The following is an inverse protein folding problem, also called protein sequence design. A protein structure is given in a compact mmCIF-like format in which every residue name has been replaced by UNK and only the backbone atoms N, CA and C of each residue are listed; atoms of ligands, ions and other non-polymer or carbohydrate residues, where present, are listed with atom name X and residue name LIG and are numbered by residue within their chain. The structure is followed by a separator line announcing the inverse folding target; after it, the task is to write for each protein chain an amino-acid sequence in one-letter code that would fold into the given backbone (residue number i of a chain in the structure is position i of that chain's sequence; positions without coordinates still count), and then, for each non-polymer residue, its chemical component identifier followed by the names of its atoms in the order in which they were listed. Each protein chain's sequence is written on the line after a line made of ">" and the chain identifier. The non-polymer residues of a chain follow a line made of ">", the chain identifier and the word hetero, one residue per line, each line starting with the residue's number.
data_IF_068417136099
#
_entry.id   IF_068417136099
#
_cell.length_a   1.000
_cell.length_b   1.000
_cell.length_c   1.000
_cell.angle_alpha   90.00
_cell.angle_beta   90.00
_cell.angle_gamma   90.00
#
_symmetry.space_group_name_H-M   'P 1'
#
loop_
_entity.id
_entity.type
_entity.pdbx_description
1 polymer ?
#
# COMPACT_ATOMS: atom_id res chain seq x y z
N UNK A 1 -31.16 -25.93 -35.91
CA UNK A 1 -30.62 -25.31 -35.33
C UNK A 1 -30.29 -25.63 -33.60
N UNK A 2 -28.78 -26.40 -33.24
CA UNK A 2 -28.50 -25.89 -32.06
C UNK A 2 -26.69 -26.75 -32.34
N UNK A 3 -25.52 -26.03 -32.44
CA UNK A 3 -24.09 -26.48 -31.95
C UNK A 3 -23.51 -25.42 -31.75
N UNK A 4 -24.52 -24.27 -31.34
CA UNK A 4 -23.54 -23.12 -30.76
C UNK A 4 -22.93 -23.38 -29.06
N UNK A 5 -24.08 -23.70 -28.25
CA UNK A 5 -23.89 -23.83 -26.84
C UNK A 5 -22.63 -24.80 -26.33
N UNK A 6 -21.96 -25.69 -27.24
CA UNK A 6 -20.70 -26.57 -26.96
C UNK A 6 -19.20 -25.89 -26.93
N UNK A 7 -19.68 -24.79 -27.44
CA UNK A 7 -18.04 -24.32 -27.34
C UNK A 7 -17.74 -22.97 -26.35
N UNK A 8 -18.56 -22.67 -25.77
CA UNK A 8 -18.46 -21.69 -24.84
C UNK A 8 -18.54 -22.44 -23.39
N UNK A 9 -18.68 -23.56 -23.10
CA UNK A 9 -18.50 -24.24 -21.77
C UNK A 9 -16.95 -23.75 -21.57
N UNK A 10 -15.51 -23.83 -22.74
CA UNK A 10 -14.06 -24.13 -22.02
C UNK A 10 -14.19 -22.55 -21.55
N UNK A 11 -14.56 -22.07 -22.20
CA UNK A 11 -14.47 -20.08 -22.59
C UNK A 11 -14.77 -19.85 -20.53
N UNK A 12 -16.01 -20.31 -20.67
CA UNK A 12 -16.41 -19.86 -19.55
C UNK A 12 -15.92 -20.49 -17.98
N UNK A 13 -15.45 -21.67 -18.12
CA UNK A 13 -14.00 -22.66 -16.82
C UNK A 13 -13.16 -21.81 -17.22
N UNK A 14 -12.39 -21.27 -17.93
CA UNK A 14 -11.03 -20.75 -18.10
C UNK A 14 -11.36 -19.34 -17.26
N UNK A 15 -12.16 -18.38 -17.43
CA UNK A 15 -12.66 -17.16 -16.95
C UNK A 15 -12.70 -17.60 -15.46
N UNK A 16 -13.57 -18.29 -15.09
CA UNK A 16 -13.36 -18.88 -13.84
C UNK A 16 -12.59 -19.41 -13.03
N UNK A 17 -11.32 -19.89 -13.83
CA UNK A 17 -10.26 -20.00 -13.65
C UNK A 17 -9.15 -19.20 -13.28
N UNK A 18 -9.39 -18.02 -13.59
CA UNK A 18 -9.18 -16.51 -13.50
C UNK A 18 -8.79 -15.86 -12.97
N UNK A 19 -10.57 -15.77 -12.21
CA UNK A 19 -10.87 -15.35 -11.21
C UNK A 19 -10.10 -15.48 -9.90
N UNK A 20 -9.74 -17.29 -9.77
CA UNK A 20 -9.28 -17.75 -8.30
C UNK A 20 -7.98 -16.96 -7.89
N UNK A 21 -7.40 -16.08 -9.09
CA UNK A 21 -6.07 -15.46 -9.11
C UNK A 21 -5.82 -13.93 -8.41
N UNK A 22 -7.09 -13.77 -7.51
CA UNK A 22 -7.09 -12.44 -6.50
C UNK A 22 -5.71 -12.64 -5.66
N UNK A 23 -5.24 -11.31 -6.04
CA UNK A 23 -3.78 -10.77 -5.22
C UNK A 23 -4.37 -9.97 -3.59
N UNK A 24 -3.96 -10.41 -2.67
CA UNK A 24 -4.45 -9.64 -1.50
C UNK A 24 -4.08 -7.89 -1.78
N UNK A 25 -4.98 -7.49 -2.23
CA UNK A 25 -4.77 -5.75 -1.63
C UNK A 25 -4.67 -5.92 -0.35
N UNK A 26 -3.54 -5.23 0.19
CA UNK A 26 -3.11 -4.96 1.60
C UNK A 26 -3.10 -3.75 1.79
N UNK A 27 -4.66 -3.52 1.84
CA UNK A 27 -5.52 -1.82 2.14
C UNK A 27 -5.65 -2.31 3.69
N UNK A 28 -5.15 -1.26 3.80
CA UNK A 28 -6.06 -0.65 5.96
C UNK A 28 -7.52 0.14 5.65
N UNK A 29 -8.48 0.02 6.28
CA UNK A 29 -9.65 0.20 6.57
C UNK A 29 -9.31 1.29 7.99
N UNK A 30 -9.62 2.90 7.70
CA UNK A 30 -9.46 3.47 9.24
C UNK A 30 -11.03 4.19 9.62
N UNK A 31 -12.02 3.71 10.20
CA UNK A 31 -13.60 3.51 9.82
C UNK A 31 -13.95 3.54 8.37
N UNK A 32 -14.87 4.95 7.67
CA UNK A 32 -15.13 4.47 6.45
C UNK A 32 -14.01 4.67 5.16
N UNK A 33 -12.38 5.22 6.21
CA UNK A 33 -11.25 5.86 4.81
C UNK A 33 -10.61 4.84 4.87
N UNK A 34 -9.84 4.67 3.79
CA UNK A 34 -8.93 3.86 2.84
C UNK A 34 -7.45 4.37 3.16
N UNK A 35 -7.08 3.67 3.60
CA UNK A 35 -5.31 3.60 3.96
C UNK A 35 -4.85 2.51 2.32
N UNK A 36 -3.62 3.47 2.11
CA UNK A 36 -3.18 2.34 0.76
C UNK A 36 -1.75 2.69 0.50
N UNK A 37 -1.14 2.16 0.19
CA UNK A 37 0.69 1.81 -0.39
C UNK A 37 0.97 3.43 -0.87
N UNK A 38 2.03 3.67 -0.32
CA UNK A 38 2.07 5.35 -1.06
C UNK A 38 1.97 6.57 -0.76
N UNK A 39 0.89 6.16 0.22
CA UNK A 39 0.48 7.31 1.30
C UNK A 39 1.42 8.10 2.27
N UNK A 40 1.77 9.12 2.25
CA UNK A 40 1.92 10.35 3.10
C UNK A 40 1.96 9.88 5.08
N UNK A 41 2.96 8.99 5.83
CA UNK A 41 3.07 9.53 7.30
C UNK A 41 1.58 10.46 7.40
N UNK A 42 1.62 12.04 7.42
CA UNK A 42 0.88 12.62 7.99
C UNK A 42 -0.69 12.40 7.80
N UNK A 43 -0.93 12.18 6.39
CA UNK A 43 -1.98 11.97 6.14
C UNK A 43 -2.80 10.37 6.75
N UNK A 44 -1.72 9.85 6.62
CA UNK A 44 -2.39 8.29 7.33
C UNK A 44 -2.75 8.49 8.79
N UNK A 45 -1.89 9.56 9.53
CA UNK A 45 -2.22 10.28 10.89
C UNK A 45 -3.47 10.97 10.67
N UNK A 46 -4.02 11.42 9.98
CA UNK A 46 -4.99 12.55 9.83
C UNK A 46 -6.33 11.38 9.75
N UNK A 47 -6.02 10.14 8.86
CA UNK A 47 -6.58 8.94 8.50
C UNK A 47 -7.37 8.03 9.63
N UNK A 48 -6.33 8.08 10.57
CA UNK A 48 -6.36 6.41 11.69
C UNK A 48 -6.19 6.92 12.91
N UNK A 49 -5.98 8.47 13.29
CA UNK A 49 -5.50 9.29 14.37
C UNK A 49 -4.10 8.61 14.82
N UNK A 50 -3.80 9.28 16.23
CA UNK A 50 -2.11 9.14 16.38
C UNK A 50 -1.93 7.32 16.94
N UNK A 51 -0.91 7.09 16.51
CA UNK A 51 -0.51 5.62 16.68
C UNK A 51 0.30 5.79 18.27
N UNK A 52 0.04 4.11 18.50
CA UNK A 52 0.43 3.79 20.25
C UNK A 52 1.97 4.31 20.26
N UNK A 53 2.63 3.99 19.37
CA UNK A 53 4.29 3.67 19.37
C UNK A 53 4.45 4.14 17.71
N UNK A 54 5.88 4.91 18.09
CA UNK A 54 6.37 5.53 16.81
C UNK A 54 8.02 5.33 16.85
N UNK A 55 8.49 4.19 16.13
CA UNK A 55 10.31 4.03 16.30
C UNK A 55 10.59 4.31 14.99
N UNK A 56 11.79 4.65 14.76
CA UNK A 56 12.86 4.86 13.78
C UNK A 56 13.45 3.81 13.79
N UNK A 57 13.47 3.13 12.71
CA UNK A 57 14.45 1.85 12.36
C UNK A 57 15.86 2.22 11.95
N UNK A 58 16.15 3.23 11.08
CA UNK A 58 17.44 3.51 10.42
C UNK A 58 16.89 4.02 9.14
N UNK A 59 17.94 4.17 8.38
CA UNK A 59 17.82 4.47 6.93
C UNK A 59 18.02 3.40 5.62
N UNK A 60 17.39 3.41 4.41
CA UNK A 60 17.40 3.05 3.63
C UNK A 60 17.86 3.74 2.34
N UNK A 61 19.05 2.94 1.47
CA UNK A 61 18.95 3.39 -0.18
C UNK A 61 18.19 3.15 -0.97
N UNK A 62 17.31 3.99 -1.24
CA UNK A 62 16.67 3.97 -2.70
C UNK A 62 17.27 4.29 -3.63
N UNK A 63 17.19 4.15 -5.20
CA UNK A 63 17.62 5.03 -6.56
C UNK A 63 17.12 6.35 -6.56
N UNK A 64 17.92 7.15 -6.82
CA UNK A 64 17.19 8.39 -6.93
C UNK A 64 16.48 8.87 -8.48
N UNK A 65 15.47 8.78 -8.27
CA UNK A 65 14.69 8.74 -9.89
C UNK A 65 14.48 10.11 -10.47
N UNK A 66 15.13 10.64 -11.21
CA UNK A 66 14.35 11.85 -11.87
C UNK A 66 13.60 11.85 -12.56
N UNK A 67 12.26 12.66 -12.54
CA UNK A 67 11.40 12.84 -13.09
C UNK A 67 11.36 13.85 -14.32
N UNK A 68 11.94 13.77 -15.37
CA UNK A 68 12.04 14.38 -16.62
C UNK A 68 10.40 14.25 -17.43
N UNK A 69 10.09 15.67 -17.55
CA UNK A 69 9.13 16.41 -18.50
C UNK A 69 9.67 15.65 -20.26
N UNK A 70 9.02 14.37 -21.17
CA UNK A 70 9.19 13.85 -22.42
C UNK A 70 7.94 14.29 -22.75
N UNK A 71 7.93 14.38 -24.31
CA UNK A 71 7.03 14.60 -25.33
C UNK A 71 7.36 14.91 -26.96
N UNK A 72 6.49 14.55 -28.16
CA UNK A 72 6.91 14.81 -29.15
C UNK A 72 5.21 14.64 -29.66
N UNK A 73 5.05 16.11 -30.42
CA UNK A 73 3.92 16.03 -31.39
C UNK A 73 2.65 16.29 -30.71
N UNK A 74 2.89 17.30 -29.11
CA UNK A 74 1.84 17.35 -28.53
C UNK A 74 1.35 16.42 -26.78
N UNK A 75 2.25 15.17 -26.89
CA UNK A 75 2.01 14.39 -25.74
C UNK A 75 2.56 14.78 -24.90
N UNK A 76 2.16 14.97 -23.59
CA UNK A 76 3.04 15.06 -22.54
C UNK A 76 2.95 13.79 -21.28
N UNK A 77 4.22 13.15 -21.14
CA UNK A 77 4.14 12.33 -20.43
C UNK A 77 5.43 12.23 -19.57
N UNK A 78 5.69 11.93 -18.36
CA UNK A 78 6.95 11.75 -17.47
C UNK A 78 7.52 10.84 -17.40
N UNK A 79 9.19 11.10 -17.89
CA UNK A 79 9.72 10.23 -18.19
C UNK A 79 10.85 9.87 -16.85
N UNK A 80 10.63 8.99 -15.94
CA UNK A 80 11.62 8.34 -14.65
C UNK A 80 13.04 7.65 -15.65
N UNK A 81 13.89 8.52 -15.36
CA UNK A 81 15.02 8.28 -15.51
C UNK A 81 15.87 8.21 -14.19
N UNK A 82 16.85 6.78 -13.87
CA UNK A 82 17.86 6.45 -13.20
C UNK A 82 18.62 7.32 -13.13
N UNK A 83 19.13 8.14 -11.98
CA UNK A 83 19.89 9.19 -11.98
C UNK A 83 21.57 8.72 -11.72
N UNK A 84 21.36 7.15 -11.11
CA UNK A 84 23.32 6.78 -10.57
C UNK A 84 23.13 7.26 -9.38
N UNK A 85 22.45 7.83 -8.77
CA UNK A 85 22.48 7.99 -7.28
C UNK A 85 21.91 7.40 -6.37
N UNK A 86 21.79 6.53 -5.12
CA UNK A 86 21.36 6.48 -4.53
C UNK A 86 20.83 7.56 -3.00
N UNK A 87 19.82 7.74 -2.79
CA UNK A 87 19.28 8.46 -1.90
C UNK A 87 19.19 7.43 -0.45
N UNK A 88 19.45 8.50 0.81
CA UNK A 88 19.27 7.80 2.26
C UNK A 88 18.02 8.19 2.26
N UNK A 89 16.89 7.44 2.82
CA UNK A 89 15.66 7.75 3.09
C UNK A 89 15.28 6.81 4.40
N UNK A 90 15.04 7.54 5.64
CA UNK A 90 14.39 7.68 6.81
C UNK A 90 13.26 6.15 7.06
N UNK A 91 13.65 5.36 7.85
CA UNK A 91 12.67 4.04 7.86
C UNK A 91 11.65 4.56 9.04
N UNK A 92 10.60 4.78 9.08
CA UNK A 92 9.62 4.63 10.43
C UNK A 92 8.82 3.57 10.89
N UNK A 93 8.56 2.97 11.26
CA UNK A 93 7.09 2.21 11.76
C UNK A 93 6.49 2.35 13.14
N UNK A 94 5.22 2.60 12.55
CA UNK A 94 4.38 3.29 13.60
C UNK A 94 3.51 1.64 13.09
N UNK A 95 2.94 1.69 14.92
CA UNK A 95 2.08 0.88 15.54
C UNK A 95 0.26 1.25 15.71
N UNK A 96 -0.26 0.41 15.13
CA UNK A 96 -1.59 1.84 15.32
C UNK A 96 -2.83 0.30 16.42
N UNK A 97 -3.11 0.76 17.49
CA UNK A 97 -4.20 0.49 18.44
C UNK A 97 -5.69 0.74 18.12
N UNK A 98 -6.26 -0.48 17.84
CA UNK A 98 -8.34 0.31 17.31
C UNK A 98 -8.96 -0.62 18.43
N UNK A 99 -7.63 -0.79 19.83
CA UNK A 99 -9.05 -1.34 20.91
C UNK A 99 -9.25 -2.76 20.80
N UNK A 100 -9.35 -3.95 21.75
CA UNK A 100 -9.41 -4.95 21.93
C UNK A 100 -10.33 -6.21 21.52
N UNK A 101 -11.19 -5.74 20.59
CA UNK A 101 -11.74 -6.19 19.76
C UNK A 101 -11.13 -6.27 18.07
N UNK A 102 -11.25 -5.21 17.91
CA UNK A 102 -10.07 -5.08 16.30
C UNK A 102 -8.27 -5.57 16.42
N UNK A 103 -7.95 -6.28 15.49
CA UNK A 103 -6.53 -6.23 14.96
C UNK A 103 -5.65 -4.76 14.98
N UNK A 104 -4.53 -4.91 15.73
CA UNK A 104 -3.69 -3.95 15.83
C UNK A 104 -2.76 -3.95 14.09
N UNK A 105 -2.23 -2.97 13.66
CA UNK A 105 -1.64 -2.74 12.66
C UNK A 105 -0.14 -2.02 12.59
N UNK A 106 0.51 -2.34 11.86
CA UNK A 106 1.96 -2.15 12.14
C UNK A 106 1.87 -1.82 10.52
N UNK A 107 2.93 -0.40 10.46
CA UNK A 107 3.23 0.25 9.20
C UNK A 107 4.66 0.95 9.49
N UNK A 108 4.95 0.32 7.98
CA UNK A 108 6.44 0.91 7.52
C UNK A 108 6.38 1.57 6.51
N UNK A 109 6.90 3.05 7.35
CA UNK A 109 7.50 4.43 5.99
C UNK A 109 8.89 4.68 5.79
N UNK A 110 9.08 4.72 4.44
CA UNK A 110 10.23 5.05 4.27
C UNK A 110 10.39 6.23 3.32
N UNK A 111 11.20 6.88 3.49
CA UNK A 111 11.06 8.84 3.22
C UNK A 111 9.78 9.65 3.45
N UNK A 112 8.98 8.81 4.61
CA UNK A 112 7.66 9.32 4.81
C UNK A 112 6.74 8.89 4.19
N UNK A 113 6.77 7.76 3.47
CA UNK A 113 5.41 6.94 2.41
C UNK A 113 5.37 6.20 2.96
N UNK A 114 4.14 5.50 2.79
CA UNK A 114 3.70 4.12 3.38
C UNK A 114 3.91 3.31 2.12
N UNK A 115 5.16 2.03 3.00
CA UNK A 115 5.36 0.81 1.79
C UNK A 115 5.06 0.03 2.73
N UNK A 116 4.53 -0.22 3.75
CA UNK A 116 4.12 -1.66 4.12
C UNK A 116 2.84 -1.36 5.30
N UNK A 117 1.82 -2.29 5.32
CA UNK A 117 1.22 -2.72 6.35
C UNK A 117 0.86 -3.80 6.52
N UNK A 118 1.49 -4.24 7.83
CA UNK A 118 1.30 -5.37 8.24
C UNK A 118 0.11 -5.61 9.64
N UNK A 119 -0.61 -6.66 9.59
CA UNK A 119 -1.40 -6.92 11.10
C UNK A 119 -0.81 -7.59 11.90
N UNK A 120 -0.68 -6.90 13.16
CA UNK A 120 -0.14 -7.47 14.44
C UNK A 120 -1.26 -8.61 15.34
N UNK A 121 -1.15 -8.22 16.48
CA UNK A 121 -2.23 -9.15 17.35
C UNK A 121 -3.47 -8.34 17.70
N UNK A 122 -4.01 -8.57 18.05
CA UNK A 122 -4.98 -7.80 18.88
C UNK A 122 -4.78 -6.42 19.56
N UNK A 123 -5.97 -5.39 19.28
CA UNK A 123 -5.57 -4.36 20.19
C UNK A 123 -6.02 -4.38 21.86
N UNK A 124 -5.80 -3.45 22.22
CA UNK A 124 -5.88 -3.36 23.92
C UNK A 124 -6.59 -2.24 24.55
N UNK A 125 -6.71 -1.95 25.81
CA UNK A 125 -7.12 -1.11 26.34
C UNK A 125 -6.02 -0.36 27.03
N UNK A 126 -5.89 1.34 26.33
CA UNK A 126 -4.75 1.94 26.84
C UNK A 126 -5.60 2.19 27.84
N UNK A 127 -4.74 2.14 29.32
CA UNK A 127 -4.24 2.93 30.66
C UNK A 127 -4.34 4.09 29.97
N UNK A 128 -5.40 5.48 30.65
CA UNK A 128 -4.69 6.62 30.68
C UNK A 128 -3.47 6.69 31.37
N UNK A 129 -2.94 7.47 30.33
CA UNK A 129 -1.27 7.82 31.23
C UNK A 129 -1.64 9.63 31.90
#
# INVERSE_FOLDING_TARGET
>A
MAPVFRQFLPVLSLACVFMLFSDPAHALRCGSRLVKDGMHESRVIELCGQPVSRRHLGYVLRPYILKRPAGILGTHYTRHVYSGFHQELPVTELVFNFGPRKLMRILRFEGGQLTLIRTAGYGYHEKNR
#
